data_IF_834851037331
#
_entry.id   IF_834851037331
#
_cell.length_a   1.000
_cell.length_b   1.000
_cell.length_c   1.000
_cell.angle_alpha   90.00
_cell.angle_beta   90.00
_cell.angle_gamma   90.00
#
_symmetry.space_group_name_H-M   'P 1'
#
loop_
_entity.id
_entity.type
_entity.pdbx_description
1 polymer ?
#
# COMPACT_ATOMS: atom_id res chain seq x y z
N UNK A 1 -12.60 -16.62 12.75
CA UNK A 1 -13.00 -16.27 13.60
C UNK A 1 -12.24 -16.13 14.94
N UNK A 2 -10.68 -17.18 15.32
CA UNK A 2 -10.22 -16.94 15.95
C UNK A 2 -9.51 -15.36 16.73
N UNK A 3 -9.29 -14.66 15.62
CA UNK A 3 -8.94 -13.40 15.45
C UNK A 3 -9.73 -11.87 16.61
N UNK A 4 -11.30 -12.16 15.98
CA UNK A 4 -11.82 -11.49 16.61
C UNK A 4 -11.86 -11.64 17.81
N UNK A 5 -12.30 -12.81 18.73
CA UNK A 5 -12.37 -13.54 19.95
C UNK A 5 -10.97 -12.94 20.66
N UNK A 6 -10.17 -12.92 20.26
CA UNK A 6 -8.92 -12.68 21.02
C UNK A 6 -8.82 -11.00 20.80
N UNK A 7 -8.94 -10.25 20.30
CA UNK A 7 -9.17 -8.99 20.21
C UNK A 7 -9.88 -8.43 21.37
N UNK A 8 -11.36 -9.37 21.45
CA UNK A 8 -12.12 -8.57 22.31
C UNK A 8 -11.79 -9.57 23.61
N UNK A 9 -10.90 -10.83 23.88
CA UNK A 9 -10.38 -10.72 25.34
C UNK A 9 -8.75 -9.37 25.42
N UNK A 10 -8.00 -9.40 24.52
CA UNK A 10 -7.43 -8.54 24.73
C UNK A 10 -8.05 -7.14 25.48
N UNK A 11 -9.31 -6.86 24.64
CA UNK A 11 -9.66 -5.64 24.99
C UNK A 11 -10.41 -5.38 26.73
N UNK A 12 -11.20 -6.30 26.58
CA UNK A 12 -11.58 -6.93 27.73
C UNK A 12 -10.65 -6.96 29.40
N UNK A 13 -9.20 -7.87 28.86
CA UNK A 13 -8.33 -7.47 29.77
C UNK A 13 -7.71 -6.24 30.16
N UNK A 14 -7.72 -5.62 29.16
CA UNK A 14 -7.18 -3.88 29.28
C UNK A 14 -8.00 -3.22 29.98
N UNK A 15 -9.29 -3.26 29.80
CA UNK A 15 -10.27 -2.78 30.92
C UNK A 15 -10.52 -3.01 32.12
N UNK A 16 -10.69 -3.68 32.68
CA UNK A 16 -10.16 -4.83 33.63
C UNK A 16 -8.94 -3.90 34.22
N UNK A 17 -8.10 -3.50 33.85
CA UNK A 17 -7.23 -3.10 34.37
C UNK A 17 -6.88 -1.86 34.37
N UNK A 18 -7.60 -1.11 33.66
CA UNK A 18 -8.12 0.37 33.03
C UNK A 18 -6.78 0.60 32.51
N UNK A 19 -6.14 0.28 31.43
CA UNK A 19 -5.13 0.51 30.62
C UNK A 19 -5.72 0.38 29.26
N UNK A 20 -5.10 1.66 28.50
CA UNK A 20 -5.42 1.45 27.00
C UNK A 20 -4.83 0.28 26.55
N UNK A 21 -5.31 -0.92 25.79
CA UNK A 21 -4.92 -2.03 24.86
C UNK A 21 -3.17 -2.35 24.82
N UNK A 22 -2.40 -0.86 24.02
CA UNK A 22 -1.26 -1.61 23.58
C UNK A 22 -0.53 -2.08 25.16
N UNK A 23 -0.74 -1.43 26.07
CA UNK A 23 0.19 -1.03 27.14
C UNK A 23 0.29 -2.99 27.93
N UNK A 24 -0.61 -3.84 27.25
CA UNK A 24 -0.67 -5.18 27.26
C UNK A 24 0.19 -5.58 27.00
N UNK A 25 1.09 -5.40 25.96
CA UNK A 25 1.86 -5.24 25.11
C UNK A 25 3.54 -5.05 25.13
N UNK A 26 3.29 -3.52 25.78
CA UNK A 26 4.73 -3.22 26.16
C UNK A 26 4.29 -1.43 26.23
N UNK A 27 5.45 -0.90 26.46
CA UNK A 27 5.52 0.47 26.25
C UNK A 27 5.44 1.07 24.73
N UNK A 28 4.56 2.29 24.83
CA UNK A 28 4.60 2.76 22.98
C UNK A 28 6.30 3.29 22.65
N UNK A 29 6.80 3.32 21.76
CA UNK A 29 8.18 3.47 21.44
C UNK A 29 8.08 5.05 20.09
N UNK A 30 7.03 5.45 20.63
CA UNK A 30 6.47 6.82 20.27
C UNK A 30 5.17 7.41 20.48
N UNK A 31 4.63 8.83 20.64
CA UNK A 31 3.78 9.32 20.97
C UNK A 31 2.71 9.39 19.64
N UNK A 32 2.94 9.31 18.66
CA UNK A 32 2.20 9.48 17.53
C UNK A 32 2.66 8.17 16.51
N UNK A 33 1.57 7.31 16.02
CA UNK A 33 1.67 6.75 14.59
C UNK A 33 1.38 7.48 13.25
N UNK A 34 2.09 7.74 11.98
CA UNK A 34 1.69 7.90 10.90
C UNK A 34 0.60 7.20 10.13
N UNK A 35 -0.21 7.93 9.58
CA UNK A 35 -1.39 7.16 8.95
C UNK A 35 -1.32 7.88 7.24
N UNK A 36 -1.35 6.67 6.67
CA UNK A 36 -1.81 6.87 5.01
C UNK A 36 -3.07 6.69 4.52
N UNK A 37 -3.56 7.60 3.76
CA UNK A 37 -5.00 7.15 3.02
C UNK A 37 -4.82 5.89 1.97
N UNK A 38 -5.84 5.34 1.83
CA UNK A 38 -6.43 3.54 1.52
C UNK A 38 -7.52 4.34 0.77
N UNK A 39 -7.28 4.08 -0.72
CA UNK A 39 -8.29 4.52 -1.66
C UNK A 39 -7.83 3.88 -3.03
N UNK A 40 -8.12 5.12 -4.08
CA UNK A 40 -7.56 4.95 -5.29
C UNK A 40 -8.69 4.49 -6.78
N UNK A 41 -9.98 4.00 -6.23
CA UNK A 41 -10.72 3.51 -6.74
C UNK A 41 -11.55 4.60 -7.38
N UNK A 42 -10.88 5.62 -7.58
CA UNK A 42 -12.02 6.62 -8.63
C UNK A 42 -12.04 6.33 -10.62
N UNK A 43 -13.06 6.51 -10.67
CA UNK A 43 -13.41 6.36 -12.13
C UNK A 43 -12.83 7.38 -12.87
N UNK A 44 -12.56 8.56 -12.39
CA UNK A 44 -12.59 9.99 -12.96
C UNK A 44 -10.94 10.68 -13.04
N UNK A 45 -10.51 11.74 -13.33
CA UNK A 45 -9.36 11.91 -13.04
C UNK A 45 -10.11 13.51 -12.03
N UNK A 46 -10.77 14.21 -12.24
CA UNK A 46 -11.29 14.75 -11.15
C UNK A 46 -11.56 14.69 -9.68
N UNK A 47 -11.97 13.08 -9.82
CA UNK A 47 -12.63 12.48 -8.25
C UNK A 47 -11.26 12.25 -7.65
N UNK A 48 -9.92 11.89 -8.60
CA UNK A 48 -8.93 11.58 -7.79
C UNK A 48 -8.15 12.93 -7.26
N UNK A 49 -7.99 13.98 -8.06
CA UNK A 49 -7.94 14.98 -7.17
C UNK A 49 -8.34 15.97 -6.52
N UNK A 50 -9.76 15.12 -6.33
CA UNK A 50 -10.34 16.12 -5.02
C UNK A 50 -9.71 14.78 -3.98
N UNK A 51 -9.84 13.26 -4.01
CA UNK A 51 -9.21 12.95 -2.95
C UNK A 51 -7.75 13.37 -2.42
N UNK A 52 -7.27 13.30 -3.51
CA UNK A 52 -5.52 13.81 -3.36
C UNK A 52 -5.51 15.32 -2.53
N UNK A 53 -6.61 15.87 -2.69
CA UNK A 53 -6.80 17.88 -1.97
C UNK A 53 -6.86 17.30 -0.47
N UNK A 54 -8.51 15.89 -0.33
CA UNK A 54 -8.44 15.84 0.91
C UNK A 54 -7.48 15.24 2.29
N UNK A 55 -6.56 14.18 1.49
CA UNK A 55 -5.78 13.79 1.95
C UNK A 55 -4.78 14.94 2.09
N UNK A 56 -4.37 16.31 1.56
CA UNK A 56 -3.29 17.37 2.03
C UNK A 56 -4.22 18.13 3.01
N UNK A 57 -5.38 18.69 2.57
CA UNK A 57 -5.85 18.83 3.81
C UNK A 57 -5.84 18.13 5.33
N UNK A 58 -5.91 17.32 5.30
CA UNK A 58 -5.45 16.36 6.13
C UNK A 58 -3.97 16.31 6.80
N UNK A 59 -3.27 16.63 6.41
CA UNK A 59 -1.71 16.23 6.35
C UNK A 59 -1.33 14.90 6.32
N UNK A 60 -2.24 14.20 5.46
CA UNK A 60 -1.93 12.52 5.29
C UNK A 60 -0.54 12.78 4.07
N UNK A 61 0.49 12.61 3.99
CA UNK A 61 1.71 12.44 3.00
C UNK A 61 1.76 11.10 2.43
N UNK A 62 1.16 10.48 2.52
CA UNK A 62 1.37 8.83 1.76
C UNK A 62 -0.49 8.48 1.55
N UNK A 63 -0.16 8.22 0.36
CA UNK A 63 -1.82 7.63 0.14
C UNK A 63 -1.42 6.27 -0.84
N UNK A 64 -2.16 5.00 -0.68
CA UNK A 64 -2.25 3.70 -1.06
C UNK A 64 -3.57 3.82 -2.13
N UNK A 65 -3.22 3.18 -3.52
CA UNK A 65 -4.25 3.24 -4.66
C UNK A 65 -4.68 1.66 -4.91
N UNK A 66 -5.30 1.35 -5.72
CA UNK A 66 -5.59 0.05 -6.54
C UNK A 66 -4.91 0.01 -8.05
N UNK A 67 -4.35 -1.09 -8.09
CA UNK A 67 -4.09 -1.05 -9.63
C UNK A 67 -3.98 -2.31 -10.20
N UNK A 68 -4.44 -2.44 -11.51
CA UNK A 68 -3.97 -3.50 -12.44
C UNK A 68 -2.48 -3.64 -12.87
N UNK A 69 -2.20 -4.72 -13.28
CA UNK A 69 -1.14 -5.16 -14.32
C UNK A 69 -0.76 -3.96 -15.27
N UNK A 70 -1.98 -3.96 -15.82
CA UNK A 70 -2.16 -3.11 -17.18
C UNK A 70 -2.43 -1.40 -17.19
N UNK A 71 -2.47 -0.94 -15.57
CA UNK A 71 -2.85 0.10 -14.92
C UNK A 71 -1.86 1.10 -15.19
N UNK A 72 -0.66 0.93 -15.85
CA UNK A 72 0.61 1.28 -16.31
C UNK A 72 0.49 2.90 -16.22
N UNK A 73 -0.17 3.38 -17.42
CA UNK A 73 -0.44 4.83 -17.39
C UNK A 73 -1.21 5.98 -16.51
N UNK A 74 -2.70 5.19 -16.37
CA UNK A 74 -3.29 5.27 -14.95
C UNK A 74 -2.18 5.46 -13.33
N UNK A 75 -1.90 4.70 -13.28
CA UNK A 75 -0.63 4.88 -12.23
C UNK A 75 0.63 6.04 -12.38
N UNK A 76 1.44 5.96 -13.49
CA UNK A 76 2.16 7.35 -13.99
C UNK A 76 1.62 8.05 -13.46
N UNK A 77 0.48 8.62 -14.26
CA UNK A 77 -0.34 9.74 -14.00
C UNK A 77 -0.74 10.16 -12.89
N UNK A 78 -1.58 9.02 -12.01
CA UNK A 78 -1.42 9.75 -10.21
C UNK A 78 -0.14 9.82 -9.41
N UNK A 79 0.51 9.40 -9.82
CA UNK A 79 1.52 9.59 -9.12
C UNK A 79 2.45 11.14 -9.50
N UNK A 80 2.52 11.33 -10.88
CA UNK A 80 2.85 12.71 -11.16
C UNK A 80 1.88 13.67 -10.62
N UNK A 81 0.55 13.28 -9.80
CA UNK A 81 -0.53 14.42 -9.98
C UNK A 81 -0.29 14.75 -7.96
N UNK A 82 -0.26 12.99 -7.12
CA UNK A 82 0.47 13.04 -6.28
C UNK A 82 1.25 13.98 -5.78
N UNK A 83 2.02 13.45 -6.30
CA UNK A 83 3.54 14.27 -6.35
C UNK A 83 3.28 16.04 -6.17
N UNK A 84 2.71 16.43 -6.64
CA UNK A 84 2.03 18.23 -6.77
C UNK A 84 1.85 18.31 -5.56
N UNK A 85 0.74 17.31 -4.70
CA UNK A 85 0.22 17.87 -3.58
C UNK A 85 1.31 17.10 -2.34
N UNK A 86 3.07 17.00 -2.56
CA UNK A 86 3.81 16.28 -1.53
C UNK A 86 3.30 14.81 -0.98
N UNK A 87 2.59 14.32 -1.87
CA UNK A 87 1.92 12.51 -1.42
C UNK A 87 2.64 11.88 -2.24
N UNK A 88 3.37 10.61 -0.96
CA UNK A 88 4.16 9.31 -1.64
C UNK A 88 2.86 8.72 -2.46
N UNK A 89 3.12 7.82 -3.13
CA UNK A 89 2.15 6.71 -3.71
C UNK A 89 2.63 5.57 -3.05
N UNK A 90 1.79 4.00 -2.54
CA UNK A 90 2.08 2.98 -2.97
C UNK A 90 0.65 2.31 -3.32
N UNK A 91 1.43 1.04 -4.20
CA UNK A 91 0.61 0.37 -4.78
C UNK A 91 -0.29 -1.03 -4.19
N UNK A 92 -1.71 -1.24 -4.25
CA UNK A 92 -2.17 -2.33 -3.78
C UNK A 92 -2.60 -3.25 -5.30
N UNK A 93 -2.12 -4.04 -5.75
CA UNK A 93 -2.49 -5.23 -6.79
C UNK A 93 -3.34 -5.95 -6.47
N UNK A 94 -4.16 -6.08 -5.52
CA UNK A 94 -5.24 -6.83 -5.00
C UNK A 94 -5.28 -8.45 -5.80
N UNK A 95 -4.00 -9.02 -5.09
CA UNK A 95 -3.90 -10.80 -5.51
C UNK A 95 -4.44 -11.51 -4.52
N UNK A 96 -4.79 -10.57 -3.53
CA UNK A 96 -5.14 -11.74 -2.34
C UNK A 96 -6.50 -13.51 -2.28
N UNK A 97 -7.09 -13.06 -3.86
CA UNK A 97 -8.26 -13.91 -4.04
C UNK A 97 -8.09 -14.20 -5.58
N UNK A 98 -6.93 -13.74 -6.47
CA UNK A 98 -6.80 -14.18 -7.89
C UNK A 98 -6.52 -15.69 -7.80
N UNK A 99 -7.01 -16.29 -9.12
CA UNK A 99 -6.49 -17.93 -9.39
C UNK A 99 -6.91 -17.68 -10.67
N UNK A 100 -5.61 -18.07 -11.67
CA UNK A 100 -4.39 -18.04 -10.91
C UNK A 100 -4.07 -16.38 -10.69
N UNK A 101 -3.07 -16.50 -9.71
CA UNK A 101 -2.56 -15.33 -9.59
C UNK A 101 -1.46 -14.25 -10.45
N UNK A 102 -1.64 -13.26 -10.50
CA UNK A 102 -0.50 -12.72 -11.36
C UNK A 102 1.26 -13.22 -11.22
N UNK A 103 1.66 -13.47 -12.53
CA UNK A 103 3.29 -13.21 -12.21
C UNK A 103 4.09 -12.39 -12.12
N UNK A 104 5.37 -13.20 -11.52
CA UNK A 104 6.35 -12.12 -11.10
C UNK A 104 6.75 -11.20 -12.33
N UNK A 105 6.82 -11.58 -13.70
CA UNK A 105 7.17 -10.77 -14.76
C UNK A 105 6.44 -10.01 -14.99
N UNK A 106 4.76 -10.22 -14.30
CA UNK A 106 3.94 -8.89 -14.72
C UNK A 106 3.94 -8.00 -14.00
N UNK A 107 4.76 -8.31 -13.03
CA UNK A 107 4.45 -7.16 -11.52
C UNK A 107 5.95 -6.62 -12.48
N UNK A 108 7.10 -6.78 -12.80
CA UNK A 108 7.99 -6.63 -12.99
C UNK A 108 8.03 -5.29 -14.00
N UNK A 109 7.63 -5.91 -15.12
CA UNK A 109 6.48 -5.08 -16.63
C UNK A 109 6.10 -3.98 -16.33
N UNK A 110 5.18 -4.09 -15.09
CA UNK A 110 4.37 -2.88 -14.59
C UNK A 110 5.18 -1.81 -14.09
N UNK A 111 5.92 -2.20 -13.05
CA UNK A 111 7.16 -1.49 -12.30
C UNK A 111 7.59 -0.44 -13.29
N UNK A 112 8.25 -1.62 -13.83
CA UNK A 112 9.21 -0.77 -15.15
C UNK A 112 8.89 0.09 -16.19
N UNK A 113 7.50 -0.23 -16.48
CA UNK A 113 6.77 0.49 -17.53
C UNK A 113 6.38 1.46 -16.79
N UNK A 114 6.03 2.04 -15.50
CA UNK A 114 5.89 2.91 -14.61
C UNK A 114 6.53 3.70 -14.55
N UNK A 115 8.12 3.27 -14.34
CA UNK A 115 9.23 3.79 -14.58
C UNK A 115 9.74 4.62 -15.98
N UNK A 116 9.13 4.14 -16.72
CA UNK A 116 9.49 4.73 -18.37
C UNK A 116 9.07 5.65 -18.56
N UNK A 117 7.79 6.37 -17.66
CA UNK A 117 6.86 7.29 -18.01
C UNK A 117 6.87 8.45 -17.00
N UNK A 118 7.50 8.25 -15.98
CA UNK A 118 7.57 9.28 -14.49
C UNK A 118 9.38 8.54 -13.90
N UNK A 119 9.98 9.94 -13.53
CA UNK A 119 10.39 9.68 -11.88
C UNK A 119 9.74 9.73 -10.58
N UNK A 120 8.89 9.83 -10.38
CA UNK A 120 8.32 9.62 -9.67
C UNK A 120 8.17 8.23 -8.65
N UNK A 121 8.54 7.58 -8.08
CA UNK A 121 9.04 6.47 -7.00
C UNK A 121 7.24 5.63 -6.23
N UNK A 122 7.02 4.43 -6.91
CA UNK A 122 6.34 3.74 -6.03
C UNK A 122 7.08 3.28 -4.90
N UNK A 123 6.51 3.51 -3.50
CA UNK A 123 7.50 3.67 -2.22
C UNK A 123 6.90 2.19 -1.89
N UNK A 124 6.04 1.24 -2.29
CA UNK A 124 6.07 -0.10 -1.94
C UNK A 124 4.65 -0.47 -2.91
N UNK A 125 4.44 -1.97 -2.87
CA UNK A 125 3.65 -3.02 -3.86
C UNK A 125 3.15 -3.67 -2.48
N UNK A 126 1.61 -4.05 -2.21
CA UNK A 126 1.09 -4.85 -2.06
C UNK A 126 0.34 -5.86 -2.59
N UNK A 127 0.17 -7.10 -2.28
CA UNK A 127 -0.55 -8.32 -2.91
C UNK A 127 0.04 -7.93 -4.30
N UNK A 128 1.67 -8.02 -4.56
CA UNK A 128 1.67 -8.22 -5.78
C UNK A 128 1.87 -9.43 -6.42
N UNK A 129 1.77 -10.11 -5.96
CA UNK A 129 1.54 -11.88 -6.32
C UNK A 129 0.14 -12.76 -5.69
N UNK A 130 0.28 -13.98 -5.29
CA UNK A 130 -0.82 -14.73 -4.93
C UNK A 130 -0.21 -14.86 -2.95
N UNK A 131 -0.82 -14.65 -2.39
CA UNK A 131 -0.39 -14.92 -0.87
C UNK A 131 0.23 -16.40 -0.72
N UNK A 132 0.15 -17.56 -1.36
CA UNK A 132 0.44 -18.42 -1.15
C UNK A 132 2.15 -18.73 -2.01
N UNK A 133 2.23 -17.72 -2.52
CA UNK A 133 3.78 -17.89 -3.21
C UNK A 133 4.87 -17.11 -2.91
N UNK A 134 5.34 -18.17 -1.67
CA UNK A 134 6.61 -17.62 -0.72
C UNK A 134 7.77 -17.12 -1.63
N UNK A 135 8.28 -18.62 -2.63
CA UNK A 135 9.21 -18.37 -3.88
C UNK A 135 9.22 -17.02 -4.65
N UNK A 136 7.65 -16.97 -5.30
CA UNK A 136 7.19 -15.55 -6.22
C UNK A 136 8.10 -14.44 -5.52
N UNK A 137 7.49 -14.11 -4.08
CA UNK A 137 7.63 -12.76 -3.58
C UNK A 137 9.81 -12.89 -3.61
N UNK A 138 10.08 -13.72 -3.05
CA UNK A 138 11.72 -13.74 -3.29
C UNK A 138 12.10 -13.72 -4.43
N UNK A 139 11.69 -14.21 -5.73
CA UNK A 139 12.16 -13.69 -7.17
C UNK A 139 11.69 -12.45 -7.39
N UNK A 140 10.56 -11.56 -6.55
CA UNK A 140 10.30 -10.67 -6.64
C UNK A 140 11.40 -9.45 -5.70
N UNK A 141 11.51 -9.61 -5.17
CA UNK A 141 12.93 -8.93 -4.09
C UNK A 141 14.01 -8.89 -5.37
N UNK A 142 14.54 -9.71 -5.55
CA UNK A 142 15.53 -10.08 -6.28
C UNK A 142 15.38 -9.20 -7.65
N UNK A 143 14.52 -9.67 -8.42
CA UNK A 143 14.36 -8.89 -9.56
C UNK A 143 13.94 -7.34 -9.30
N UNK A 144 13.55 -6.60 -8.51
CA UNK A 144 13.00 -5.59 -8.08
C UNK A 144 14.85 -4.87 -7.38
N UNK A 145 15.44 -5.38 -6.88
CA UNK A 145 16.68 -4.65 -6.26
C UNK A 145 17.57 -4.72 -7.79
N UNK A 146 17.71 -6.07 -7.98
CA UNK A 146 18.16 -5.44 -9.57
C UNK A 146 18.50 -4.46 -10.49
N UNK A 147 16.77 -3.90 -10.81
CA UNK A 147 16.64 -2.85 -10.88
C UNK A 147 17.16 -1.53 -10.83
N UNK A 148 17.36 -1.25 -9.51
CA UNK A 148 18.36 -0.43 -8.82
C UNK A 148 19.31 -0.34 -9.18
N UNK A 149 19.94 -0.86 -9.70
CA UNK A 149 21.67 -1.05 -10.22
C UNK A 149 22.29 -1.22 -11.08
N UNK A 150 21.43 -0.25 -12.48
CA UNK A 150 21.59 -0.31 -13.84
C UNK A 150 22.01 1.14 -14.01
#
# INVERSE_FOLDING_TARGET
MISAVEIALADAKAKSLNIPVHKLYGDAKTDRMEMYGSGGICDTKEHFREELKQLSELGIGLYKIRAEKDDIIRTAWILEEAAKHGIRVGVDMCQNLADPPQKVKEVVDYVTGIQNLTDQEIIFLEESIGPADPEGFKALEDACLQSLWW
#
